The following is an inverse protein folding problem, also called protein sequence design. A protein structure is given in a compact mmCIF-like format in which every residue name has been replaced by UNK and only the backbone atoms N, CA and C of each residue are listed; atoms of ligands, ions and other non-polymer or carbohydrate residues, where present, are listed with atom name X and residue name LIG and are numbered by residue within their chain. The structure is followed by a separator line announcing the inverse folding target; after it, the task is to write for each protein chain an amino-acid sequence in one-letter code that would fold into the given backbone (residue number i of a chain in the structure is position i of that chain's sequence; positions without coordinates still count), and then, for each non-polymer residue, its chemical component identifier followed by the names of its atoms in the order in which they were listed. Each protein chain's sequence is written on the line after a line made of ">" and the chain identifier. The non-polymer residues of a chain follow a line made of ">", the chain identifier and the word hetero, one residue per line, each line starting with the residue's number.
data_IF_254653149844
#
_entry.id   IF_254653149844
#
_cell.length_a   1.000
_cell.length_b   1.000
_cell.length_c   1.000
_cell.angle_alpha   90.00
_cell.angle_beta   90.00
_cell.angle_gamma   90.00
#
_symmetry.space_group_name_H-M   'P 1'
#
loop_
_entity.id
_entity.type
_entity.pdbx_description
1 polymer ?
#
# COMPACT_ATOMS: atom_id res chain seq x y z
N UNK A 1 -36.47 -6.78 5.85
CA UNK A 1 -35.43 -7.22 6.83
C UNK A 1 -34.29 -7.10 5.65
N UNK A 2 -34.19 -7.69 4.33
CA UNK A 2 -32.53 -7.95 3.75
C UNK A 2 -32.22 -6.89 3.25
N UNK A 3 -33.02 -5.54 3.01
CA UNK A 3 -32.57 -4.35 2.62
C UNK A 3 -31.54 -3.54 3.69
N UNK A 4 -31.98 -3.61 5.18
CA UNK A 4 -31.73 -3.37 6.30
C UNK A 4 -30.16 -3.93 6.76
N UNK A 5 -30.06 -4.82 6.19
CA UNK A 5 -28.78 -6.10 6.43
C UNK A 5 -27.99 -5.13 5.04
N UNK A 6 -28.31 -5.01 3.81
CA UNK A 6 -27.30 -4.67 2.93
C UNK A 6 -26.81 -3.39 3.16
N UNK A 7 -27.95 -2.13 3.53
CA UNK A 7 -27.42 -0.93 3.85
C UNK A 7 -26.42 -1.35 4.97
N UNK A 8 -26.37 -2.17 6.09
CA UNK A 8 -25.57 -1.91 7.54
C UNK A 8 -24.01 -2.46 6.58
N UNK A 9 -23.88 -3.64 5.98
CA UNK A 9 -23.54 -4.29 5.08
C UNK A 9 -22.27 -3.13 4.44
N UNK A 10 -22.60 -2.60 3.72
CA UNK A 10 -22.06 -1.16 3.17
C UNK A 10 -21.56 -0.55 3.84
N UNK A 11 -22.37 -0.10 4.88
CA UNK A 11 -21.86 1.11 5.73
C UNK A 11 -20.53 0.48 6.65
N UNK A 12 -20.28 -0.91 6.88
CA UNK A 12 -19.42 -1.76 7.37
C UNK A 12 -17.95 -1.50 6.60
N UNK A 13 -18.42 -1.98 5.10
CA UNK A 13 -17.30 -2.07 3.99
C UNK A 13 -16.81 -0.31 4.25
N UNK A 14 -17.82 0.66 3.84
CA UNK A 14 -17.02 2.01 3.89
C UNK A 14 -16.04 2.11 4.81
N UNK A 15 -16.55 1.95 6.09
CA UNK A 15 -15.83 2.05 7.47
C UNK A 15 -14.69 1.70 7.63
N UNK A 16 -14.33 0.43 6.90
CA UNK A 16 -13.42 -0.78 7.00
C UNK A 16 -12.28 0.57 5.71
N UNK A 17 -12.91 0.83 4.57
CA UNK A 17 -12.36 1.25 3.87
C UNK A 17 -11.90 2.39 4.12
N UNK A 18 -12.35 3.47 5.08
CA UNK A 18 -12.11 4.48 5.67
C UNK A 18 -11.09 4.52 6.43
N UNK A 19 -10.76 3.42 7.35
CA UNK A 19 -10.20 2.94 8.06
C UNK A 19 -8.30 2.44 7.62
N UNK A 20 -8.39 1.81 6.44
CA UNK A 20 -7.54 1.26 5.48
C UNK A 20 -7.28 -0.14 5.88
N UNK A 21 -8.50 -0.43 6.77
CA UNK A 21 -8.34 -1.91 6.64
C UNK A 21 -8.77 -2.84 5.15
N UNK A 22 -9.33 -2.37 4.55
CA UNK A 22 -9.70 -2.63 3.08
C UNK A 22 -8.53 -2.00 2.04
N UNK A 23 -8.00 -3.68 1.58
CA UNK A 23 -6.55 -3.44 0.70
C UNK A 23 -7.42 -3.84 -0.76
N UNK A 24 -7.29 -2.59 -1.75
CA UNK A 24 -7.81 -3.14 -3.13
C UNK A 24 -6.23 -3.57 -3.66
N UNK A 25 -6.74 -4.72 -4.55
CA UNK A 25 -5.83 -5.33 -5.40
C UNK A 25 -6.88 -6.04 -6.55
N UNK A 26 -5.95 -6.01 -7.50
CA UNK A 26 -6.23 -6.56 -9.16
C UNK A 26 -4.85 -7.22 -9.43
N UNK A 27 -4.20 -8.59 -9.03
CA UNK A 27 -3.13 -9.00 -9.08
C UNK A 27 -3.72 -10.63 -9.23
N UNK A 28 -2.42 -11.15 -10.38
CA UNK A 28 -2.34 -12.58 -10.14
C UNK A 28 -0.93 -12.96 -9.98
N UNK A 29 -1.41 -14.41 -8.79
CA UNK A 29 0.26 -14.58 -8.39
C UNK A 29 0.13 -15.74 -8.15
N UNK A 30 0.97 -16.68 -8.10
CA UNK A 30 1.06 -18.02 -7.60
C UNK A 30 1.64 -18.19 -6.16
N UNK A 31 2.47 -17.44 -5.46
CA UNK A 31 1.99 -17.27 -3.56
C UNK A 31 2.02 -15.43 -3.87
N UNK A 32 1.18 -15.23 -2.30
CA UNK A 32 1.59 -13.63 -1.96
C UNK A 32 1.12 -14.11 -0.85
N UNK A 33 2.13 -13.48 0.08
CA UNK A 33 2.46 -12.91 2.06
C UNK A 33 1.99 -11.75 1.71
N UNK A 34 1.65 -10.96 2.86
CA UNK A 34 1.39 -9.69 3.28
C UNK A 34 1.82 -9.73 4.92
N UNK A 35 2.23 -8.80 5.62
CA UNK A 35 2.40 -8.50 6.71
C UNK A 35 2.75 -7.52 6.65
N UNK A 36 1.26 -6.61 7.47
CA UNK A 36 1.11 -5.64 7.79
C UNK A 36 1.63 -5.21 9.42
N UNK A 37 3.05 -4.33 9.68
CA UNK A 37 3.37 -4.30 10.74
C UNK A 37 2.46 -3.97 11.92
N UNK A 38 2.40 -4.64 13.21
CA UNK A 38 1.55 -3.84 14.13
C UNK A 38 2.39 -2.82 14.90
N UNK A 39 3.44 -2.43 14.38
CA UNK A 39 4.04 -1.29 14.54
C UNK A 39 4.42 -0.13 13.58
N UNK A 40 3.57 0.22 13.08
CA UNK A 40 3.32 1.55 12.57
C UNK A 40 3.83 2.30 11.23
N UNK A 41 5.31 1.66 10.55
CA UNK A 41 5.98 2.26 9.93
C UNK A 41 6.40 1.08 8.50
N UNK A 42 6.00 0.38 9.03
CA UNK A 42 6.44 -0.45 7.55
C UNK A 42 5.29 -1.59 6.68
N UNK A 43 5.50 -1.63 5.70
CA UNK A 43 4.60 -2.77 5.08
C UNK A 43 5.49 -3.65 4.07
N UNK A 44 5.43 -5.35 4.75
CA UNK A 44 6.59 -6.19 3.80
C UNK A 44 5.37 -6.97 3.21
N UNK A 45 5.97 -7.73 2.13
CA UNK A 45 5.24 -8.31 1.17
C UNK A 45 6.21 -9.95 0.55
N UNK A 46 6.10 -10.83 0.50
CA UNK A 46 6.37 -12.12 -0.30
C UNK A 46 6.31 -12.37 -1.61
N UNK A 47 6.20 -12.46 -2.56
CA UNK A 47 5.24 -13.18 -3.54
C UNK A 47 6.09 -13.88 -4.31
N UNK A 48 5.32 -14.63 -5.23
CA UNK A 48 5.98 -15.80 -6.39
C UNK A 48 5.23 -15.64 -7.64
N UNK A 49 5.84 -14.91 -8.75
CA UNK A 49 4.96 -14.82 -10.34
C UNK A 49 3.89 -13.91 -10.61
N UNK A 50 4.42 -12.44 -9.24
CA UNK A 50 3.13 -11.41 -9.22
C UNK A 50 3.28 -10.82 -10.53
N UNK A 51 1.80 -10.13 -10.90
CA UNK A 51 1.51 -9.19 -11.47
C UNK A 51 0.18 -8.43 -11.50
N UNK A 52 0.15 -7.41 -11.76
CA UNK A 52 -0.80 -5.97 -11.39
C UNK A 52 -0.43 -5.34 -10.24
N UNK A 53 -1.41 -5.23 -9.14
CA UNK A 53 -1.30 -4.13 -8.46
C UNK A 53 -1.85 -4.43 -7.14
N UNK A 54 -1.12 -4.00 -6.08
CA UNK A 54 -2.26 -3.80 -5.02
C UNK A 54 -2.25 -2.28 -4.18
N UNK A 55 -3.36 -1.92 -3.44
CA UNK A 55 -3.35 -0.58 -2.66
C UNK A 55 -3.75 -0.37 -1.93
N UNK A 56 -3.31 -0.40 -0.64
CA UNK A 56 -3.43 -0.04 0.42
C UNK A 56 -3.32 1.46 1.05
N UNK A 57 -4.18 2.06 2.45
CA UNK A 57 -4.46 3.29 2.67
C UNK A 57 -3.76 2.87 4.03
N UNK A 58 -2.96 4.12 3.84
CA UNK A 58 -2.20 4.72 5.24
C UNK A 58 -2.86 5.71 5.70
N UNK A 59 -2.55 6.57 7.04
CA UNK A 59 -3.06 7.52 7.83
C UNK A 59 -2.10 7.81 8.59
N UNK A 60 -1.48 9.01 8.83
CA UNK A 60 -0.22 9.31 9.56
C UNK A 60 -0.94 10.40 10.65
N UNK A 61 -0.21 10.03 11.71
CA UNK A 61 -1.15 10.47 13.11
C UNK A 61 0.07 11.96 13.42
N UNK A 62 0.92 12.64 12.38
CA UNK A 62 1.58 13.76 12.46
C UNK A 62 1.90 14.18 11.52
N UNK A 63 1.80 15.52 11.36
CA UNK A 63 2.24 16.26 9.89
C UNK A 63 3.98 16.38 9.90
N UNK A 64 4.66 15.85 9.59
CA UNK A 64 6.24 16.04 9.02
C UNK A 64 6.73 15.53 8.03
N UNK A 65 7.57 16.09 8.19
CA UNK A 65 8.82 14.99 6.63
C UNK A 65 8.87 13.62 7.05
N UNK A 66 8.28 12.97 6.47
CA UNK A 66 9.02 11.33 6.20
C UNK A 66 10.16 10.84 5.16
N UNK A 67 10.96 10.12 5.87
CA UNK A 67 11.56 9.30 4.67
C UNK A 67 11.34 8.29 4.44
N UNK A 68 10.44 8.06 3.13
CA UNK A 68 9.99 7.04 2.64
C UNK A 68 11.01 5.67 2.24
N UNK A 69 11.31 4.42 2.47
CA UNK A 69 12.18 3.68 1.81
C UNK A 69 11.51 2.47 1.25
N UNK A 70 11.70 1.70 0.35
CA UNK A 70 11.46 0.91 -0.30
C UNK A 70 13.09 0.02 -0.51
N UNK A 71 13.03 -0.84 0.28
CA UNK A 71 13.86 -2.41 0.14
C UNK A 71 12.95 -3.20 -0.58
N UNK A 72 13.99 -3.88 -1.89
CA UNK A 72 13.54 -4.80 -2.57
C UNK A 72 14.49 -5.99 -2.69
N UNK A 73 14.41 -7.46 -2.40
CA UNK A 73 14.72 -8.18 -3.13
C UNK A 73 14.00 -9.36 -3.75
N UNK A 74 14.34 -8.90 -4.90
CA UNK A 74 13.46 -9.62 -6.53
C UNK A 74 15.08 -10.27 -6.88
N UNK A 75 14.26 -11.82 -7.17
CA UNK A 75 14.86 -12.75 -8.32
C UNK A 75 14.17 -13.10 -9.65
N UNK A 76 13.40 -11.95 -9.90
CA UNK A 76 12.96 -11.31 -11.14
C UNK A 76 11.91 -11.04 -11.45
N UNK A 77 11.69 -10.00 -12.55
CA UNK A 77 10.39 -8.69 -12.97
C UNK A 77 10.92 -7.07 -12.11
N UNK A 78 9.66 -6.52 -12.01
CA UNK A 78 10.25 -5.35 -11.50
C UNK A 78 8.97 -5.00 -10.33
N UNK A 79 9.37 -3.78 -9.29
CA UNK A 79 8.25 -3.51 -8.01
C UNK A 79 8.68 -2.58 -8.31
N UNK A 80 7.66 -1.42 -8.26
CA UNK A 80 7.67 -0.13 -8.06
C UNK A 80 6.29 0.25 -7.07
N UNK A 81 6.91 1.06 -6.20
CA UNK A 81 5.44 2.37 -5.45
C UNK A 81 4.81 3.48 -5.75
N UNK A 82 3.58 3.32 -6.11
CA UNK A 82 3.24 5.08 -6.28
C UNK A 82 2.71 5.19 -5.04
N UNK A 83 3.08 6.55 -4.10
CA UNK A 83 2.05 7.17 -3.17
C UNK A 83 1.31 7.93 -3.41
N UNK A 84 0.27 8.24 -3.27
CA UNK A 84 -0.87 8.69 -4.06
C UNK A 84 -1.39 9.88 -2.66
N UNK A 85 -1.97 10.79 -2.72
CA UNK A 85 -3.43 12.00 -2.02
C UNK A 85 -4.34 11.30 -2.21
N UNK A 86 -4.98 11.56 -1.25
CA UNK A 86 -6.54 11.63 -1.02
C UNK A 86 -7.06 11.28 -2.08
N UNK A 87 -6.71 12.09 -3.18
CA UNK A 87 -7.51 12.85 -4.53
C UNK A 87 -7.05 11.46 -6.08
N UNK A 88 -5.93 10.43 -5.31
CA UNK A 88 -5.76 9.76 -6.06
C UNK A 88 -4.41 10.46 -6.91
N UNK A 89 -4.06 11.50 -6.35
CA UNK A 89 -2.58 12.03 -7.74
C UNK A 89 -1.53 11.56 -6.69
N UNK A 90 -0.44 10.94 -7.79
CA UNK A 90 0.28 10.69 -7.61
C UNK A 90 1.32 11.46 -7.31
N UNK A 91 1.51 11.52 -5.93
CA UNK A 91 2.99 12.55 -5.32
C UNK A 91 4.29 11.84 -5.55
N UNK A 92 4.44 10.65 -5.21
CA UNK A 92 6.03 10.42 -5.99
C UNK A 92 5.96 8.87 -6.21
N UNK A 93 6.87 8.45 -6.87
CA UNK A 93 7.23 6.83 -6.74
C UNK A 93 9.04 6.36 -6.56
N UNK A 94 8.37 5.18 -5.85
CA UNK A 94 9.67 4.40 -5.40
C UNK A 94 9.67 3.48 -6.29
N UNK A 95 10.98 3.21 -6.67
CA UNK A 95 11.64 1.80 -7.33
C UNK A 95 12.88 1.44 -6.73
N UNK A 96 13.62 0.17 -7.25
CA UNK A 96 14.50 -0.42 -7.19
C UNK A 96 15.74 1.01 -7.26
N UNK A 97 16.11 1.57 -8.21
CA UNK A 97 16.77 2.93 -8.70
C UNK A 97 17.01 3.67 -7.96
N UNK A 98 15.81 4.08 -7.23
CA UNK A 98 15.46 5.47 -6.35
C UNK A 98 14.15 4.90 -5.32
N UNK A 99 14.82 4.45 -4.35
CA UNK A 99 14.47 3.62 -3.11
C UNK A 99 13.81 4.24 -2.06
N UNK A 100 14.50 6.03 -1.82
CA UNK A 100 14.25 6.62 -1.06
C UNK A 100 13.87 8.37 -1.50
N UNK A 101 12.83 8.60 -0.58
CA UNK A 101 11.89 9.45 -0.72
C UNK A 101 11.68 10.34 0.24
N UNK A 102 12.45 11.98 0.32
CA UNK A 102 11.59 12.90 1.59
C UNK A 102 10.43 13.00 1.00
N UNK A 103 9.37 13.52 2.09
CA UNK A 103 7.90 13.86 1.66
C UNK A 103 7.46 14.49 2.69
N UNK A 104 6.69 15.84 3.18
CA UNK A 104 6.24 16.53 3.50
C UNK A 104 4.61 15.65 3.51
N UNK A 105 4.40 15.22 5.21
CA UNK A 105 2.70 14.24 4.87
C UNK A 105 2.28 15.10 6.21
N UNK A 106 0.83 15.08 5.70
CA UNK A 106 -0.34 16.07 6.74
C UNK A 106 -0.96 14.96 7.63
N UNK A 107 -1.16 15.29 8.82
CA UNK A 107 -1.60 14.11 9.94
C UNK A 107 -3.35 14.05 9.46
N UNK A 108 -3.88 13.02 9.84
CA UNK A 108 -5.38 12.46 9.62
C UNK A 108 -5.24 12.61 8.04
N UNK A 109 -5.07 13.07 7.54
CA UNK A 109 -4.99 12.64 5.62
C UNK A 109 -4.69 11.46 5.46
N UNK A 110 -5.10 10.86 4.82
CA UNK A 110 -5.41 9.56 3.76
C UNK A 110 -4.40 9.50 2.24
N UNK A 111 -3.27 8.85 2.51
CA UNK A 111 -2.57 8.30 1.28
C UNK A 111 -2.92 6.92 1.20
N UNK A 112 -2.49 6.53 -0.25
CA UNK A 112 -2.43 5.31 -0.80
C UNK A 112 -1.72 5.17 -1.21
N UNK A 113 -1.17 3.96 -1.09
CA UNK A 113 0.20 3.46 -1.37
C UNK A 113 -0.23 2.00 -2.41
N UNK A 114 0.26 2.20 -3.73
CA UNK A 114 -0.19 1.26 -4.55
C UNK A 114 1.28 0.43 -5.11
N UNK A 115 1.24 -0.30 -4.99
CA UNK A 115 2.55 -1.48 -5.10
C UNK A 115 2.09 -1.95 -6.81
N UNK A 116 2.96 -2.06 -7.60
CA UNK A 116 2.76 -2.49 -9.00
C UNK A 116 3.98 -3.76 -8.67
N UNK A 117 3.44 -4.88 -9.92
CA UNK A 117 4.23 -6.03 -9.90
C UNK A 117 4.23 -6.36 -11.33
N UNK A 118 5.01 -6.60 -12.15
CA UNK A 118 5.36 -6.85 -13.58
C UNK A 118 6.35 -8.67 -13.31
N UNK A 119 5.52 -9.20 -13.53
CA UNK A 119 5.99 -10.92 -13.36
C UNK A 119 7.52 -11.20 -12.60
N UNK A 120 6.82 -10.36 -11.12
CA UNK A 120 8.37 -10.13 -10.39
C UNK A 120 7.99 -11.41 -9.02
N UNK A 121 8.96 -12.06 -8.95
CA UNK A 121 9.23 -12.53 -7.80
C UNK A 121 10.05 -11.93 -6.76
N UNK A 122 9.90 -12.22 -5.47
CA UNK A 122 10.67 -11.85 -4.29
C UNK A 122 10.05 -11.72 -3.00
N UNK A 123 10.42 -10.69 -2.26
CA UNK A 123 10.25 -9.82 -0.98
C UNK A 123 10.22 -8.01 -1.39
N UNK A 124 9.81 -7.48 -0.66
CA UNK A 124 9.83 -5.94 -0.60
C UNK A 124 9.22 -5.25 1.25
N UNK A 125 9.50 -4.67 1.47
CA UNK A 125 9.55 -4.00 2.38
C UNK A 125 9.65 -2.23 2.29
N UNK A 126 8.37 -1.65 2.67
CA UNK A 126 8.59 -0.58 2.30
C UNK A 126 8.08 0.32 4.19
N UNK A 127 9.09 1.31 3.93
CA UNK A 127 9.17 1.72 5.44
C UNK A 127 8.96 3.31 5.32
N UNK A 128 8.33 3.44 6.85
CA UNK A 128 8.83 5.25 6.79
C UNK A 128 8.95 5.91 8.41
N UNK A 129 10.03 7.04 8.25
CA UNK A 129 10.45 7.52 9.38
C UNK A 129 10.76 8.58 9.57
#
# INVERSE_FOLDING_TARGET
>A
MNFIIFLFILSLIYILYDNGFASFSCKSALMFYEKFGNSNNNHYASFKYCSGYTRNVFKFEQSRIYTFNLETELSKGELYVEVMDCSKNILFTLKESSPTKDYPVESHTKYFFKVHFKKASGKYTLSWS
#
